data_IF_488299934092
#
_entry.id   IF_488299934092
#
_cell.length_a   1.000
_cell.length_b   1.000
_cell.length_c   1.000
_cell.angle_alpha   90.00
_cell.angle_beta   90.00
_cell.angle_gamma   90.00
#
_symmetry.space_group_name_H-M   'P 1'
#
loop_
_entity.id
_entity.type
_entity.pdbx_description
1 polymer ?
#
# COMPACT_ATOMS: atom_id res chain seq x y z
N UNK A 1 -21.06 9.94 35.38
CA UNK A 1 -21.80 10.13 36.31
C UNK A 1 -22.04 12.10 35.33
N UNK A 2 -21.46 13.13 35.43
CA UNK A 2 -21.43 14.48 35.06
C UNK A 2 -21.74 14.22 33.29
N UNK A 3 -21.17 13.59 32.78
CA UNK A 3 -21.40 13.40 31.17
C UNK A 3 -22.44 12.85 31.06
N UNK A 4 -22.99 11.91 31.94
CA UNK A 4 -24.07 10.73 31.54
C UNK A 4 -25.31 11.64 31.56
N UNK A 5 -25.50 12.60 32.71
CA UNK A 5 -26.52 13.55 33.60
C UNK A 5 -26.90 14.75 32.24
N UNK A 6 -25.96 15.25 31.54
CA UNK A 6 -25.47 15.94 29.93
C UNK A 6 -26.18 15.67 29.23
N UNK A 7 -25.78 14.39 29.05
CA UNK A 7 -26.50 13.20 27.93
C UNK A 7 -27.81 12.97 27.69
N UNK A 8 -28.32 13.03 29.54
CA UNK A 8 -29.70 12.40 29.60
C UNK A 8 -30.33 14.23 29.70
N UNK A 9 -30.30 14.90 30.04
CA UNK A 9 -30.95 16.59 29.84
C UNK A 9 -30.63 16.55 28.12
N UNK A 10 -29.84 16.47 27.57
CA UNK A 10 -29.86 16.57 25.82
C UNK A 10 -30.67 15.82 24.94
N UNK A 11 -31.10 14.85 25.95
CA UNK A 11 -32.02 13.70 25.06
C UNK A 11 -33.66 13.84 25.71
N UNK A 12 -33.52 14.45 26.58
CA UNK A 12 -35.06 14.97 27.21
C UNK A 12 -35.41 16.72 26.61
N UNK A 13 -34.41 17.44 26.29
CA UNK A 13 -34.60 18.29 25.67
C UNK A 13 -35.37 18.31 23.67
N UNK A 14 -33.90 17.06 23.49
CA UNK A 14 -35.05 16.97 22.15
C UNK A 14 -36.18 16.27 21.85
N UNK A 15 -36.26 15.60 22.96
CA UNK A 15 -37.70 14.88 22.87
C UNK A 15 -38.91 15.59 22.90
N UNK A 16 -38.87 16.50 23.43
CA UNK A 16 -39.45 18.10 23.90
C UNK A 16 -39.47 19.12 22.85
N UNK A 17 -38.55 18.87 21.74
CA UNK A 17 -38.70 20.16 20.41
C UNK A 17 -37.60 21.12 20.37
N UNK A 18 -36.84 21.25 21.50
CA UNK A 18 -36.15 22.92 21.71
C UNK A 18 -34.62 22.02 20.57
N UNK A 19 -35.01 23.19 20.13
CA UNK A 19 -33.77 23.76 19.05
C UNK A 19 -32.51 23.99 19.48
N UNK A 20 -32.16 23.77 20.60
CA UNK A 20 -30.68 24.54 21.32
C UNK A 20 -29.64 22.90 21.65
N UNK A 21 -30.21 21.57 20.78
CA UNK A 21 -29.34 21.08 20.63
C UNK A 21 -29.25 19.95 19.52
N UNK A 22 -28.71 20.92 18.52
CA UNK A 22 -28.39 20.51 16.79
C UNK A 22 -27.68 18.72 16.85
N UNK A 23 -27.87 18.24 16.07
CA UNK A 23 -27.40 16.65 15.51
C UNK A 23 -25.96 16.73 15.76
N UNK A 24 -25.11 18.16 15.36
CA UNK A 24 -23.47 17.80 15.46
C UNK A 24 -23.22 17.88 17.24
N UNK A 25 -24.33 18.89 18.01
CA UNK A 25 -23.72 18.36 19.55
C UNK A 25 -24.02 17.27 20.38
N UNK A 26 -24.96 16.54 19.60
CA UNK A 26 -25.44 15.41 20.52
C UNK A 26 -23.81 14.24 20.11
N UNK A 27 -23.91 14.10 18.77
CA UNK A 27 -22.60 12.98 18.41
C UNK A 27 -21.39 13.33 19.16
N UNK A 28 -21.54 15.19 19.42
CA UNK A 28 -20.10 15.14 20.42
C UNK A 28 -20.17 15.43 21.74
N UNK A 29 -21.79 14.97 22.47
CA UNK A 29 -21.80 14.41 23.98
C UNK A 29 -21.66 12.87 23.87
N UNK A 30 -21.85 11.95 22.71
CA UNK A 30 -21.71 10.86 22.71
C UNK A 30 -19.66 10.61 22.21
N UNK A 31 -19.56 11.23 21.62
CA UNK A 31 -17.59 11.08 21.32
C UNK A 31 -17.33 11.28 22.67
N UNK A 32 -17.58 11.98 23.34
CA UNK A 32 -16.96 12.38 24.79
C UNK A 32 -17.26 11.58 26.06
N UNK A 33 -18.18 10.98 26.14
CA UNK A 33 -18.73 9.71 26.37
C UNK A 33 -17.56 8.84 26.22
N UNK A 34 -17.48 8.94 25.28
CA UNK A 34 -16.33 6.95 24.26
C UNK A 34 -15.48 7.17 25.14
N UNK A 35 -14.65 8.60 24.93
CA UNK A 35 -13.05 9.17 25.35
C UNK A 35 -13.15 8.89 26.91
N UNK A 36 -13.91 9.07 27.73
CA UNK A 36 -14.36 9.40 29.47
C UNK A 36 -14.21 7.96 29.37
N UNK A 37 -15.03 6.92 29.07
CA UNK A 37 -15.07 5.58 29.29
C UNK A 37 -14.02 4.54 29.15
N UNK A 38 -13.00 5.07 27.70
CA UNK A 38 -11.85 4.67 27.24
C UNK A 38 -10.63 5.10 28.30
N UNK A 39 -10.38 6.48 29.02
CA UNK A 39 -9.39 6.70 30.03
C UNK A 39 -9.61 6.32 31.06
N UNK A 40 -11.03 5.59 31.77
CA UNK A 40 -11.43 4.67 32.62
C UNK A 40 -10.68 3.46 33.09
N UNK A 41 -11.22 3.21 31.54
CA UNK A 41 -10.70 1.65 31.36
C UNK A 41 -9.05 1.69 31.17
N UNK A 42 -8.37 2.97 30.84
CA UNK A 42 -7.23 2.24 31.27
C UNK A 42 -6.22 3.12 32.29
N UNK A 43 -6.95 4.06 32.95
CA UNK A 43 -6.70 4.01 34.13
C UNK A 43 -6.80 2.63 35.34
N UNK A 44 -8.09 1.93 34.83
CA UNK A 44 -7.73 0.59 36.04
C UNK A 44 -7.73 -0.25 35.46
N UNK A 45 -6.51 -0.60 33.71
CA UNK A 45 -5.18 -1.24 33.53
C UNK A 45 -4.10 -0.72 33.79
N UNK A 46 -4.04 0.32 34.40
CA UNK A 46 -2.47 1.07 34.73
C UNK A 46 -2.02 0.76 36.42
N UNK A 47 -3.62 0.63 37.16
CA UNK A 47 -3.40 0.47 38.13
C UNK A 47 -2.80 -0.75 38.75
N UNK A 48 -1.87 -0.82 39.28
CA UNK A 48 -0.82 -2.53 39.69
C UNK A 48 -1.79 -2.82 40.47
N UNK A 49 -1.27 -4.38 40.47
CA UNK A 49 -1.86 -5.19 41.78
C UNK A 49 -1.18 -4.97 43.36
N UNK A 50 -2.10 -4.75 44.11
CA UNK A 50 -1.84 -4.83 45.72
C UNK A 50 -3.61 -4.51 46.28
N UNK A 51 -3.88 -5.42 45.79
CA UNK A 51 -5.45 -5.76 46.73
C UNK A 51 -6.49 -7.10 45.84
N UNK A 52 -5.86 -8.38 45.66
CA UNK A 52 -6.22 -9.42 45.21
C UNK A 52 -7.43 -10.34 45.91
N UNK A 53 -7.53 -9.65 47.08
CA UNK A 53 -9.11 -9.59 47.80
C UNK A 53 -10.19 -8.89 47.49
N UNK A 54 -10.03 -7.92 47.03
CA UNK A 54 -11.34 -6.90 47.01
C UNK A 54 -11.78 -7.02 45.66
N UNK A 55 -11.35 -7.51 44.62
CA UNK A 55 -11.13 -7.86 43.82
C UNK A 55 -12.25 -8.78 42.70
N UNK A 56 -12.76 -9.95 42.94
CA UNK A 56 -13.55 -10.52 42.88
C UNK A 56 -14.63 -10.70 42.82
N UNK A 57 -15.30 -9.85 43.35
CA UNK A 57 -16.77 -8.89 43.85
C UNK A 57 -16.82 -7.94 42.46
N UNK A 58 -15.40 -7.11 42.27
CA UNK A 58 -15.87 -6.38 41.31
C UNK A 58 -15.97 -7.08 39.84
N UNK A 59 -14.54 -7.81 39.62
CA UNK A 59 -14.80 -8.48 38.31
C UNK A 59 -16.51 -9.18 38.00
N UNK A 60 -16.95 -9.76 38.82
CA UNK A 60 -18.39 -10.15 38.32
C UNK A 60 -19.29 -8.99 38.37
N UNK A 61 -18.71 -7.89 38.40
CA UNK A 61 -19.65 -6.64 38.51
C UNK A 61 -19.33 -6.04 36.85
N UNK A 62 -18.14 -6.42 36.46
CA UNK A 62 -17.74 -5.81 35.47
C UNK A 62 -18.38 -6.33 34.25
N UNK A 63 -18.62 -7.67 34.18
CA UNK A 63 -19.12 -8.77 33.12
C UNK A 63 -20.76 -8.54 33.05
N UNK A 64 -21.22 -7.59 34.11
CA UNK A 64 -22.91 -7.44 34.31
C UNK A 64 -22.59 -6.03 33.49
N UNK A 65 -21.94 -4.83 33.90
CA UNK A 65 -21.37 -3.78 33.21
C UNK A 65 -21.33 -3.52 32.00
N UNK A 66 -20.91 -4.89 31.49
CA UNK A 66 -20.10 -4.81 30.11
C UNK A 66 -21.32 -5.30 29.42
N UNK A 67 -22.04 -6.25 29.87
CA UNK A 67 -23.31 -6.82 29.33
C UNK A 67 -24.33 -5.88 29.22
N UNK A 68 -24.64 -5.11 29.97
CA UNK A 68 -25.80 -4.15 30.03
C UNK A 68 -25.25 -2.85 29.23
N UNK A 69 -23.77 -2.81 29.02
CA UNK A 69 -23.30 -1.79 28.24
C UNK A 69 -23.48 -2.20 26.55
N UNK A 70 -23.35 -3.59 26.10
CA UNK A 70 -23.04 -4.37 24.60
C UNK A 70 -24.75 -4.11 24.81
N UNK A 71 -25.45 -4.25 25.36
CA UNK A 71 -26.80 -4.51 25.16
C UNK A 71 -27.66 -2.97 25.02
N UNK A 72 -26.97 -1.76 25.51
CA UNK A 72 -27.27 -0.44 25.05
C UNK A 72 -27.10 -0.34 24.27
N UNK A 73 -25.67 -0.84 23.54
CA UNK A 73 -24.98 -0.41 22.21
C UNK A 73 -25.92 -1.27 21.19
N UNK A 74 -26.33 -2.16 21.49
CA UNK A 74 -27.09 -3.20 20.41
C UNK A 74 -28.70 -2.55 20.39
N UNK A 75 -29.13 -1.70 21.43
CA UNK A 75 -30.25 -1.15 21.26
C UNK A 75 -30.80 0.50 20.60
N UNK A 76 -28.91 1.16 20.54
CA UNK A 76 -28.74 2.52 19.73
C UNK A 76 -28.61 1.86 18.44
N UNK A 77 -27.86 0.79 18.26
CA UNK A 77 -27.79 0.88 16.68
C UNK A 77 -29.35 0.03 16.03
N UNK A 78 -29.94 -0.57 16.81
CA UNK A 78 -31.46 -1.27 16.61
C UNK A 78 -32.59 0.49 16.11
N UNK A 79 -32.36 1.10 17.06
CA UNK A 79 -32.99 2.84 16.43
C UNK A 79 -32.04 3.31 15.40
N UNK A 80 -31.11 3.56 15.15
CA UNK A 80 -30.06 3.97 14.09
C UNK A 80 -30.91 3.13 12.85
N UNK A 81 -31.26 2.10 12.83
CA UNK A 81 -31.66 1.28 11.80
C UNK A 81 -32.97 1.16 10.90
N UNK A 82 -33.77 1.63 12.54
CA UNK A 82 -35.13 1.66 12.30
C UNK A 82 -35.19 3.35 11.59
N UNK A 83 -34.32 4.29 12.08
CA UNK A 83 -34.88 5.40 11.95
C UNK A 83 -33.91 5.26 10.30
N UNK A 84 -33.18 4.70 9.88
CA UNK A 84 -32.61 4.55 8.29
C UNK A 84 -34.08 4.24 7.45
N UNK A 85 -34.26 3.23 8.20
CA UNK A 85 -35.42 2.63 7.39
C UNK A 85 -36.39 3.41 7.03
N UNK A 86 -37.11 4.04 7.74
CA UNK A 86 -38.00 5.41 7.59
C UNK A 86 -37.55 6.51 6.82
N UNK A 87 -36.15 6.59 7.08
CA UNK A 87 -35.38 7.75 5.91
C UNK A 87 -35.61 7.35 4.29
N UNK A 88 -35.66 5.97 4.09
CA UNK A 88 -35.44 5.73 2.78
C UNK A 88 -37.02 5.53 2.23
N UNK A 89 -38.03 5.16 2.63
CA UNK A 89 -39.78 5.09 2.80
C UNK A 89 -39.77 6.39 2.55
N UNK A 90 -39.05 7.76 2.92
CA UNK A 90 -39.43 8.98 2.45
C UNK A 90 -38.72 9.26 1.60
N UNK A 91 -37.96 8.22 1.06
CA UNK A 91 -37.33 9.20 -0.82
C UNK A 91 -37.66 8.80 -1.42
N UNK A 92 -38.67 7.61 -1.76
CA UNK A 92 -39.11 7.40 -2.68
C UNK A 92 -40.00 7.78 -3.31
N UNK A 93 -40.03 9.23 -4.37
CA UNK A 93 -41.19 9.86 -5.18
C UNK A 93 -41.09 9.23 -6.59
N UNK A 94 -41.85 8.94 -7.86
CA UNK A 94 -41.42 9.48 -8.88
C UNK A 94 -41.19 10.20 -9.84
N UNK A 95 -40.52 10.01 -10.90
CA UNK A 95 -39.76 11.35 -11.82
C UNK A 95 -40.55 10.29 -13.62
N UNK A 96 -41.35 10.65 -14.10
CA UNK A 96 -41.87 10.12 -15.48
C UNK A 96 -41.46 10.61 -16.21
N UNK A 97 -41.09 9.76 -17.59
CA UNK A 97 -41.28 10.33 -19.56
C UNK A 97 -39.71 9.99 -19.38
N UNK A 98 -39.21 9.57 -20.74
CA UNK A 98 -39.99 9.14 -22.11
C UNK A 98 -38.94 8.85 -22.95
N UNK A 99 -39.12 8.15 -23.70
CA UNK A 99 -38.30 7.40 -24.57
C UNK A 99 -38.52 7.65 -25.87
N UNK A 100 -37.56 8.10 -27.24
CA UNK A 100 -37.49 6.43 -27.91
C UNK A 100 -35.97 6.30 -28.38
N UNK A 101 -35.34 5.45 -29.22
CA UNK A 101 -35.93 4.87 -29.84
C UNK A 101 -35.04 3.43 -30.18
N UNK A 102 -35.64 2.17 -30.59
CA UNK A 102 -35.17 0.67 -30.62
C UNK A 102 -35.54 0.86 -32.18
N UNK A 103 -33.79 0.50 -32.85
CA UNK A 103 -33.71 -0.68 -33.67
C UNK A 103 -32.39 0.15 -34.43
N UNK A 104 -31.57 -0.90 -34.34
CA UNK A 104 -30.30 -1.08 -35.22
C UNK A 104 -29.12 -2.19 -34.33
N UNK A 105 -29.14 -2.04 -33.11
CA UNK A 105 -28.44 -2.86 -32.88
C UNK A 105 -28.69 -4.60 -33.07
N UNK A 106 -29.27 -5.05 -33.55
CA UNK A 106 -30.05 -6.86 -34.01
C UNK A 106 -28.70 -7.45 -35.16
N UNK A 107 -28.01 -6.74 -35.65
CA UNK A 107 -26.54 -7.17 -36.69
C UNK A 107 -25.66 -7.34 -36.31
N UNK A 108 -25.09 -7.42 -34.84
CA UNK A 108 -24.07 -7.53 -35.03
C UNK A 108 -23.74 -8.58 -33.72
N UNK A 109 -24.18 -9.08 -33.17
CA UNK A 109 -24.04 -10.60 -32.32
C UNK A 109 -24.38 -11.57 -32.83
N UNK A 110 -23.40 -12.00 -33.80
CA UNK A 110 -23.61 -13.28 -34.03
C UNK A 110 -22.09 -13.97 -34.81
N UNK A 111 -21.53 -12.82 -35.00
CA UNK A 111 -19.90 -13.14 -35.56
C UNK A 111 -18.71 -12.88 -34.50
N UNK A 112 -18.85 -13.36 -33.25
CA UNK A 112 -18.34 -13.32 -32.18
C UNK A 112 -17.46 -14.60 -31.87
N UNK A 113 -17.52 -15.61 -32.11
CA UNK A 113 -17.06 -16.56 -31.92
C UNK A 113 -15.94 -17.46 -33.12
N UNK A 114 -15.32 -16.50 -33.57
CA UNK A 114 -14.05 -17.42 -34.74
C UNK A 114 -13.09 -16.40 -34.65
N UNK A 115 -13.17 -15.31 -34.19
CA UNK A 115 -11.31 -14.27 -34.23
C UNK A 115 -10.90 -14.11 -33.39
N UNK A 116 -9.48 -15.02 -32.50
CA UNK A 116 -9.15 -14.71 -31.53
C UNK A 116 -8.46 -12.75 -31.78
N UNK A 117 -7.90 -12.64 -32.91
CA UNK A 117 -7.32 -11.15 -32.39
C UNK A 117 -8.10 -10.34 -32.41
N UNK A 118 -9.94 -10.24 -31.73
CA UNK A 118 -10.62 -9.21 -31.37
C UNK A 118 -10.89 -9.31 -30.31
N UNK A 119 -10.28 -10.13 -29.16
CA UNK A 119 -10.03 -10.35 -28.04
C UNK A 119 -8.96 -10.10 -27.24
N UNK A 120 -7.53 -9.83 -28.06
CA UNK A 120 -6.63 -9.57 -27.85
C UNK A 120 -6.32 -7.62 -27.67
N UNK A 121 -6.63 -7.25 -26.37
CA UNK A 121 -6.39 -5.67 -26.69
C UNK A 121 -4.89 -5.54 -27.75
N UNK A 122 -4.99 -4.30 -28.19
CA UNK A 122 -3.57 -3.96 -28.82
C UNK A 122 -3.03 -3.69 -27.72
N UNK A 123 -2.14 -4.39 -26.87
CA UNK A 123 -1.16 -3.90 -26.27
C UNK A 123 -0.38 -2.56 -26.56
N UNK A 124 -0.76 -1.63 -26.11
CA UNK A 124 -0.24 -0.62 -26.74
C UNK A 124 1.11 -0.78 -26.15
N UNK A 125 2.20 -0.96 -27.05
CA UNK A 125 3.30 -0.59 -26.28
C UNK A 125 3.46 0.06 -25.77
N UNK A 126 3.57 0.64 -24.45
CA UNK A 126 3.54 1.79 -23.53
C UNK A 126 4.83 2.29 -24.20
N UNK A 127 4.75 3.63 -24.73
CA UNK A 127 5.49 4.16 -25.86
C UNK A 127 6.78 4.30 -24.83
N UNK A 128 7.72 3.50 -25.17
CA UNK A 128 9.08 4.25 -25.13
C UNK A 128 9.38 5.55 -24.80
N UNK A 129 9.17 5.88 -23.87
CA UNK A 129 9.12 7.07 -22.74
C UNK A 129 10.50 6.47 -22.85
N UNK A 130 11.73 6.92 -22.70
CA UNK A 130 13.26 6.87 -22.90
C UNK A 130 13.38 6.90 -21.20
N UNK A 131 13.03 5.91 -20.70
CA UNK A 131 13.03 5.38 -19.13
C UNK A 131 14.19 6.23 -18.85
N UNK A 132 13.97 7.64 -17.29
CA UNK A 132 14.56 8.23 -17.05
C UNK A 132 16.11 7.94 -17.09
N UNK A 133 16.40 6.50 -17.01
CA UNK A 133 17.87 5.72 -16.70
C UNK A 133 18.62 5.48 -18.17
N UNK A 134 18.20 5.65 -19.27
CA UNK A 134 19.03 5.85 -20.02
C UNK A 134 20.14 6.21 -20.08
N UNK A 135 21.50 5.86 -19.81
CA UNK A 135 22.77 6.34 -19.91
C UNK A 135 23.49 6.74 -18.27
N UNK A 136 22.81 6.40 -17.55
CA UNK A 136 23.68 6.83 -15.86
C UNK A 136 24.50 5.79 -16.20
N UNK A 137 25.99 5.66 -16.54
CA UNK A 137 26.94 5.16 -15.93
C UNK A 137 26.54 4.39 -14.32
N UNK A 138 26.72 3.18 -14.42
CA UNK A 138 26.73 2.75 -12.78
C UNK A 138 27.49 3.26 -11.95
N UNK A 139 27.80 3.59 -10.73
CA UNK A 139 28.71 4.10 -9.88
C UNK A 139 29.34 3.62 -10.14
N UNK A 140 30.28 2.57 -10.41
CA UNK A 140 31.99 2.11 -10.45
C UNK A 140 32.44 2.85 -11.89
N UNK A 141 31.76 2.82 -12.78
CA UNK A 141 32.21 3.61 -13.92
C UNK A 141 32.20 4.93 -13.96
N UNK A 142 31.40 5.68 -13.06
CA UNK A 142 31.51 6.80 -12.71
C UNK A 142 33.20 7.48 -11.90
N UNK A 143 33.34 6.15 -10.66
CA UNK A 143 34.06 6.54 -10.02
C UNK A 143 35.49 6.03 -10.88
N UNK A 144 35.46 5.10 -11.63
CA UNK A 144 36.78 4.93 -12.91
C UNK A 144 36.64 6.22 -13.23
N UNK A 145 36.14 7.24 -14.13
CA UNK A 145 36.16 8.48 -14.91
C UNK A 145 36.61 9.63 -14.02
N UNK A 146 37.00 9.21 -12.67
CA UNK A 146 37.44 10.57 -11.90
C UNK A 146 36.03 11.58 -11.18
N UNK A 147 34.91 11.04 -11.80
CA UNK A 147 33.67 12.08 -12.08
C UNK A 147 33.57 12.59 -10.16
N UNK A 148 33.36 11.50 -9.83
CA UNK A 148 32.78 11.71 -8.49
C UNK A 148 33.67 11.15 -6.91
N UNK A 149 34.30 12.54 -6.43
CA UNK A 149 35.05 12.01 -5.25
C UNK A 149 34.40 11.91 -3.74
N UNK A 150 34.59 10.71 -2.63
CA UNK A 150 33.84 10.52 -2.26
C UNK A 150 34.62 11.64 -0.79
N UNK A 151 33.88 12.50 -0.19
CA UNK A 151 33.79 13.62 0.72
C UNK A 151 34.33 13.15 2.10
N UNK A 152 33.32 12.20 2.13
CA UNK A 152 33.31 11.80 3.69
C UNK A 152 33.31 10.04 3.99
N UNK A 153 34.20 9.69 5.44
CA UNK A 153 34.43 8.19 5.20
C UNK A 153 33.63 7.51 6.45
N UNK A 154 32.63 8.67 7.18
CA UNK A 154 31.29 8.72 8.10
C UNK A 154 30.26 9.35 7.78
N UNK A 155 29.21 8.57 8.18
CA UNK A 155 27.93 9.29 7.63
C UNK A 155 26.72 9.34 8.73
N UNK A 156 26.64 10.54 9.34
CA UNK A 156 25.40 10.70 10.72
C UNK A 156 24.52 10.89 10.07
N UNK A 157 23.02 10.27 10.43
CA UNK A 157 21.57 10.82 9.57
C UNK A 157 20.70 10.82 10.85
N UNK A 158 20.56 11.82 11.56
CA UNK A 158 19.11 11.97 12.43
C UNK A 158 17.78 11.68 12.23
N UNK A 159 16.97 10.77 12.37
CA UNK A 159 15.59 10.58 12.36
C UNK A 159 15.09 11.64 12.83
N UNK A 160 14.59 12.78 12.76
CA UNK A 160 13.98 13.73 13.25
C UNK A 160 12.13 13.05 13.76
N UNK A 161 11.65 12.51 12.76
CA UNK A 161 10.31 11.93 12.37
C UNK A 161 10.66 10.27 12.71
N UNK A 162 9.95 9.47 13.49
CA UNK A 162 10.40 8.36 13.44
C UNK A 162 9.84 7.50 12.72
N UNK A 163 10.11 6.61 11.79
CA UNK A 163 9.31 5.49 11.19
C UNK A 163 8.62 4.54 11.35
N UNK A 164 7.08 4.43 10.81
CA UNK A 164 6.11 3.59 11.15
C UNK A 164 6.03 2.29 11.70
N UNK A 165 7.45 1.43 10.89
CA UNK A 165 8.03 0.19 11.49
C UNK A 165 8.81 0.19 12.53
N UNK A 166 9.63 0.97 13.45
CA UNK A 166 9.99 1.47 14.55
C UNK A 166 11.08 0.58 14.62
N UNK A 167 11.90 1.36 15.86
CA UNK A 167 13.19 0.65 16.46
C UNK A 167 14.68 0.22 15.76
N UNK A 168 14.59 0.35 14.66
CA UNK A 168 16.07 0.00 14.14
C UNK A 168 17.32 0.83 13.63
N UNK A 169 16.53 2.25 14.03
CA UNK A 169 17.72 3.57 13.72
C UNK A 169 19.16 3.58 14.67
N UNK A 170 18.80 2.64 16.06
CA UNK A 170 19.89 2.39 16.79
C UNK A 170 21.33 1.35 16.33
N UNK A 171 21.01 0.61 14.90
CA UNK A 171 21.81 -0.37 14.83
C UNK A 171 22.69 0.37 13.50
N UNK A 172 24.04 0.20 13.61
CA UNK A 172 24.91 0.08 12.47
C UNK A 172 24.55 -0.67 11.09
N UNK A 173 23.97 0.31 10.67
CA UNK A 173 23.75 -0.50 9.10
C UNK A 173 25.28 -0.84 8.34
N UNK A 174 25.51 -2.31 7.91
CA UNK A 174 26.40 -2.90 7.38
C UNK A 174 26.46 -1.96 6.19
N UNK A 175 27.05 -1.15 5.45
CA UNK A 175 27.33 -0.21 4.18
C UNK A 175 28.96 -0.45 4.00
N UNK A 176 28.70 -0.65 2.52
CA UNK A 176 29.63 -0.97 1.54
C UNK A 176 29.61 -0.51 0.26
N UNK A 177 30.32 0.38 -0.30
CA UNK A 177 30.42 1.28 -1.23
C UNK A 177 31.57 0.93 -1.98
N UNK A 178 32.10 0.09 -3.55
CA UNK A 178 32.80 -0.29 -3.65
C UNK A 178 34.13 -0.73 -2.97
N UNK A 179 33.52 -2.64 -2.24
CA UNK A 179 34.11 -2.80 -1.87
C UNK A 179 34.73 -2.03 -0.33
N UNK A 180 34.66 -0.59 -0.07
CA UNK A 180 34.91 -0.10 1.37
C UNK A 180 34.51 0.48 1.70
N UNK A 181 34.37 0.16 3.56
CA UNK A 181 33.24 0.26 4.37
C UNK A 181 33.03 1.70 4.60
N UNK A 182 31.63 2.13 4.81
CA UNK A 182 31.11 3.89 5.16
C UNK A 182 30.22 3.15 6.30
N UNK A 183 30.93 4.23 6.90
CA UNK A 183 30.73 4.20 8.33
C UNK A 183 29.38 5.23 8.46
N UNK A 184 28.27 4.29 8.47
CA UNK A 184 26.44 4.86 8.14
C UNK A 184 25.92 4.02 9.26
N UNK A 185 25.80 5.57 9.92
CA UNK A 185 25.00 5.82 11.58
C UNK A 185 23.37 6.61 11.75
N UNK A 186 22.66 5.71 11.86
CA UNK A 186 21.33 6.62 12.11
C UNK A 186 21.21 6.61 13.42
N UNK A 187 20.49 7.90 14.44
CA UNK A 187 19.91 8.16 15.17
C UNK A 187 18.93 8.89 15.62
N UNK A 188 18.08 8.73 16.80
CA UNK A 188 16.79 9.49 16.85
C UNK A 188 17.21 10.59 18.21
N UNK A 189 18.53 10.73 18.78
CA UNK A 189 18.96 11.45 19.34
C UNK A 189 19.37 13.16 19.03
N UNK A 190 18.02 13.66 19.15
CA UNK A 190 18.10 14.83 18.97
C UNK A 190 18.94 15.89 19.07
N UNK A 191 19.90 15.40 20.09
CA UNK A 191 20.99 16.45 20.50
C UNK A 191 22.56 16.19 19.70
N UNK A 192 21.80 15.41 18.85
CA UNK A 192 22.92 15.59 17.53
C UNK A 192 22.65 16.07 16.18
N UNK A 193 21.52 16.82 16.19
CA UNK A 193 21.46 17.59 15.71
C UNK A 193 22.10 18.60 14.60
N UNK A 194 23.38 19.39 15.48
CA UNK A 194 24.31 20.01 15.02
C UNK A 194 25.45 18.99 14.63
N UNK A 195 25.39 18.37 14.87
CA UNK A 195 26.89 17.19 13.82
C UNK A 195 25.92 16.69 12.48
N UNK A 196 24.97 16.26 13.00
CA UNK A 196 24.49 15.20 11.97
C UNK A 196 24.46 16.28 10.55
N UNK A 197 24.68 14.78 9.42
CA UNK A 197 25.68 15.39 8.49
C UNK A 197 23.76 15.17 7.45
N UNK A 198 23.10 14.49 7.66
CA UNK A 198 21.56 14.25 7.34
C UNK A 198 20.27 14.32 8.48
N UNK A 199 19.62 14.88 7.86
CA UNK A 199 17.84 14.98 8.71
C UNK A 199 17.25 14.22 8.08
N UNK A 200 16.39 13.23 8.71
CA UNK A 200 15.58 12.47 7.99
C UNK A 200 13.94 13.06 8.61
N UNK A 201 12.98 12.73 7.34
CA UNK A 201 11.93 13.35 7.80
C UNK A 201 11.25 12.13 7.18
N UNK A 202 10.70 11.01 8.08
CA UNK A 202 9.22 9.99 7.27
C UNK A 202 8.05 11.02 7.10
N UNK A 203 7.65 11.28 5.88
CA UNK A 203 6.65 11.81 5.40
C UNK A 203 5.17 11.85 5.98
N UNK A 204 4.92 10.52 6.49
CA UNK A 204 3.78 9.71 6.93
C UNK A 204 3.70 10.24 8.04
N UNK A 205 5.12 10.44 9.18
CA UNK A 205 4.70 11.05 10.01
C UNK A 205 5.07 12.24 11.07
N UNK A 206 4.99 13.18 9.93
CA UNK A 206 5.80 14.61 9.25
C UNK A 206 4.35 15.66 9.83
N UNK A 207 4.83 16.74 10.16
CA UNK A 207 3.90 17.67 10.18
C UNK A 207 4.23 19.00 9.39
N UNK A 208 3.98 19.98 8.75
CA UNK A 208 4.38 21.23 8.61
C UNK A 208 5.02 21.39 10.07
N UNK A 209 4.57 21.67 10.74
CA UNK A 209 5.40 22.53 12.43
C UNK A 209 6.31 21.30 12.80
N UNK A 210 6.44 20.44 12.33
CA UNK A 210 7.69 19.55 13.17
C UNK A 210 9.18 19.36 12.53
N UNK A 211 9.37 20.31 11.92
CA UNK A 211 11.04 20.84 11.63
C UNK A 211 12.28 21.30 12.91
N UNK A 212 13.17 20.79 12.38
CA UNK A 212 14.70 21.56 13.43
C UNK A 212 14.33 22.96 13.13
N UNK A 213 14.22 23.74 14.74
CA UNK A 213 14.55 24.93 14.96
C UNK A 213 15.90 25.82 13.69
N UNK A 214 16.70 24.86 13.39
CA UNK A 214 17.94 25.32 12.16
C UNK A 214 18.91 24.31 11.42
N UNK A 215 19.61 24.36 10.52
CA UNK A 215 19.91 23.54 9.88
C UNK A 215 20.98 23.99 9.49
N UNK A 216 22.15 23.11 10.00
CA UNK A 216 23.73 23.42 10.13
C UNK A 216 23.86 23.67 8.44
N UNK A 217 25.09 24.32 8.30
CA UNK A 217 25.59 24.68 6.95
C UNK A 217 26.29 23.32 6.41
N UNK A 218 25.91 22.82 5.37
CA UNK A 218 26.26 21.33 4.36
C UNK A 218 25.49 20.23 5.10
N UNK A 219 24.47 20.46 5.97
CA UNK A 219 23.52 19.28 6.41
C UNK A 219 22.22 19.28 5.18
N UNK A 220 22.03 17.64 4.80
CA UNK A 220 20.73 17.61 4.25
C UNK A 220 19.64 17.66 4.72
N UNK A 221 18.55 17.89 4.44
CA UNK A 221 17.32 17.52 4.82
C UNK A 221 16.59 16.33 3.70
N UNK A 222 16.54 15.01 4.57
CA UNK A 222 16.20 14.14 2.91
C UNK A 222 14.24 13.73 3.72
N UNK A 223 13.44 14.10 3.02
CA UNK A 223 12.29 13.49 2.90
C UNK A 223 12.02 12.18 2.29
N UNK A 224 11.51 11.50 3.29
CA UNK A 224 11.18 10.09 2.70
C UNK A 224 10.10 9.42 3.05
N UNK A 225 9.51 8.63 1.84
CA UNK A 225 8.08 8.19 1.91
C UNK A 225 7.83 6.97 0.53
N UNK A 226 7.63 5.45 1.50
CA UNK A 226 7.01 4.07 0.64
C UNK A 226 6.07 4.21 -0.09
N UNK A 227 5.01 6.12 0.71
CA UNK A 227 3.81 5.66 0.24
C UNK A 227 3.12 6.65 -0.33
N UNK A 228 2.09 6.65 -1.32
CA UNK A 228 2.04 7.68 -2.08
C UNK A 228 1.02 8.90 -1.42
N UNK A 229 1.88 10.02 -2.83
CA UNK A 229 1.08 11.46 -2.19
C UNK A 229 -0.66 11.52 -2.01
N UNK A 230 -1.30 10.72 -2.97
CA UNK A 230 -2.63 10.22 -2.50
C UNK A 230 -3.05 9.84 -1.49
N UNK A 231 -2.09 9.21 -0.51
CA UNK A 231 -2.40 8.76 0.79
C UNK A 231 -1.84 9.71 1.49
N UNK A 232 -0.55 10.61 1.50
CA UNK A 232 0.12 11.35 2.50
C UNK A 232 0.01 12.98 1.43
N UNK A 233 -0.64 13.65 1.48
CA UNK A 233 -0.64 15.02 0.51
C UNK A 233 0.52 15.78 0.88
N UNK A 234 1.45 15.76 2.27
CA UNK A 234 2.37 16.62 2.54
C UNK A 234 3.57 16.37 1.27
N UNK A 235 3.52 15.07 0.52
CA UNK A 235 4.33 14.51 -0.41
C UNK A 235 4.46 15.74 -1.52
N UNK A 236 3.25 16.46 -2.10
CA UNK A 236 3.18 16.70 -2.95
C UNK A 236 2.74 18.39 -2.29
N UNK A 237 3.13 18.74 -1.10
CA UNK A 237 3.49 20.60 -0.32
C UNK A 237 4.64 20.77 -0.62
N UNK A 238 4.89 21.75 -1.45
CA UNK A 238 5.78 22.63 -2.05
C UNK A 238 6.35 23.41 -0.92
N UNK A 239 5.79 23.66 0.10
CA UNK A 239 6.84 24.24 1.33
C UNK A 239 7.12 23.40 2.24
N UNK A 240 6.85 22.25 2.09
CA UNK A 240 7.14 21.06 2.94
C UNK A 240 8.55 20.50 1.96
N UNK A 241 8.50 20.09 0.99
CA UNK A 241 9.00 19.36 -0.15
C UNK A 241 10.46 20.04 -1.12
N UNK A 242 10.05 21.27 -0.93
CA UNK A 242 11.01 22.72 -1.37
C UNK A 242 11.98 22.81 -0.19
N UNK A 243 11.87 22.16 1.08
CA UNK A 243 13.02 22.01 2.04
C UNK A 243 13.91 21.05 1.80
N UNK A 244 13.52 20.28 1.35
CA UNK A 244 14.30 19.24 1.47
C UNK A 244 15.17 18.64 0.27
N UNK A 245 16.29 18.51 0.71
CA UNK A 245 17.75 18.64 -0.52
C UNK A 245 17.73 16.88 -1.19
N UNK A 246 17.19 16.16 -0.02
CA UNK A 246 17.22 14.81 -1.04
C UNK A 246 15.62 14.05 -0.58
N UNK A 247 15.43 13.24 -1.94
CA UNK A 247 14.20 12.90 -2.25
C UNK A 247 14.23 11.70 -1.94
N UNK A 248 13.65 10.95 -0.91
CA UNK A 248 14.04 9.64 -0.43
C UNK A 248 12.61 8.67 -1.03
N UNK A 249 12.27 9.12 -2.44
CA UNK A 249 10.68 8.00 -2.06
C UNK A 249 10.35 7.03 -3.07
N UNK A 250 9.51 6.51 -3.19
CA UNK A 250 9.36 4.83 -4.03
C UNK A 250 9.50 5.29 -5.53
N UNK A 251 9.73 6.84 -5.78
CA UNK A 251 9.60 6.79 -7.52
C UNK A 251 11.05 7.06 -8.01
N UNK A 252 11.12 5.89 -8.90
CA UNK A 252 12.73 5.62 -9.80
C UNK A 252 12.81 7.02 -9.87
N UNK A 253 12.34 7.97 -9.95
CA UNK A 253 12.54 9.29 -10.47
C UNK A 253 13.25 9.89 -9.24
N UNK A 254 13.58 9.87 -8.06
CA UNK A 254 13.64 10.21 -6.93
C UNK A 254 14.90 10.99 -6.48
N UNK A 255 15.77 11.25 -5.78
CA UNK A 255 17.14 11.25 -5.67
C UNK A 255 17.55 9.91 -4.78
N UNK A 256 16.47 9.06 -4.22
CA UNK A 256 17.03 7.30 -3.71
C UNK A 256 15.96 6.80 -3.57
N UNK A 257 15.58 5.98 -4.81
CA UNK A 257 14.41 5.39 -5.08
C UNK A 257 13.89 4.21 -3.49
N UNK A 258 13.12 4.29 -3.26
CA UNK A 258 12.86 3.29 -2.25
C UNK A 258 11.91 2.48 -2.85
N UNK A 259 12.03 1.57 -3.13
CA UNK A 259 10.83 0.77 -3.98
C UNK A 259 10.86 -0.70 -3.32
N UNK A 260 9.30 -1.39 -3.47
CA UNK A 260 9.14 -2.39 -2.81
C UNK A 260 9.63 -4.29 -3.41
N UNK A 261 10.55 -4.31 -4.39
CA UNK A 261 10.69 -5.47 -4.91
C UNK A 261 11.86 -5.96 -3.68
N UNK A 262 11.62 -7.31 -3.81
CA UNK A 262 12.79 -7.90 -1.99
C UNK A 262 12.84 -9.37 -2.56
N UNK A 263 14.06 -9.88 -3.25
CA UNK A 263 14.14 -11.22 -3.41
C UNK A 263 14.47 -12.02 -1.55
N UNK A 264 15.16 -10.92 -0.89
CA UNK A 264 15.39 -11.62 0.40
C UNK A 264 13.45 -11.59 1.49
N UNK A 265 13.01 -11.14 0.74
CA UNK A 265 11.66 -10.89 1.56
C UNK A 265 11.06 -12.06 1.10
N UNK A 266 10.56 -12.19 -0.57
CA UNK A 266 9.79 -12.87 -1.05
C UNK A 266 10.35 -13.90 -1.71
N UNK A 267 11.69 -14.40 -2.04
CA UNK A 267 12.30 -15.44 -2.16
C UNK A 267 12.18 -15.24 -3.89
N UNK A 268 13.48 -16.23 -4.42
CA UNK A 268 13.31 -15.81 -6.12
C UNK A 268 12.22 -16.10 -6.63
N UNK A 269 12.14 -15.35 -7.34
CA UNK A 269 11.13 -15.00 -8.32
C UNK A 269 11.44 -15.73 -9.50
N UNK A 270 12.48 -16.28 -10.08
CA UNK A 270 12.90 -17.63 -10.96
C UNK A 270 12.06 -19.18 -10.29
N UNK A 271 11.87 -19.61 -9.12
CA UNK A 271 10.66 -20.43 -8.47
C UNK A 271 9.75 -20.78 -9.56
N UNK A 272 9.47 -22.28 -10.20
CA UNK A 272 8.61 -22.40 -10.84
C UNK A 272 7.27 -21.85 -10.34
N UNK A 273 5.96 -21.94 -11.00
CA UNK A 273 4.69 -22.03 -10.35
C UNK A 273 4.11 -23.01 -10.28
N UNK A 274 3.21 -23.23 -9.10
CA UNK A 274 2.27 -24.02 -9.04
C UNK A 274 2.02 -24.33 -10.28
N UNK A 275 1.77 -26.19 -10.61
CA UNK A 275 0.90 -26.55 -12.28
C UNK A 275 -0.05 -26.00 -12.05
N UNK A 276 -0.30 -25.56 -12.86
CA UNK A 276 -1.75 -25.60 -13.62
C UNK A 276 -3.20 -26.41 -13.22
N UNK A 277 -2.56 -27.65 -13.12
CA UNK A 277 -3.34 -29.23 -12.86
C UNK A 277 -3.87 -28.77 -11.37
N UNK A 278 -3.02 -28.17 -10.44
CA UNK A 278 -3.44 -27.93 -9.15
C UNK A 278 -3.89 -27.07 -8.70
N UNK A 279 -3.78 -25.43 -9.62
CA UNK A 279 -4.60 -24.14 -9.27
C UNK A 279 -6.28 -24.75 -9.53
N UNK A 280 -6.64 -23.86 -8.63
CA UNK A 280 -8.41 -23.71 -8.29
C UNK A 280 -9.05 -23.70 -9.31
N UNK A 281 -10.28 -24.39 -10.22
CA UNK A 281 -10.86 -24.27 -11.17
C UNK A 281 -12.49 -23.51 -10.47
N UNK A 282 -12.63 -23.45 -9.16
CA UNK A 282 -14.12 -22.52 -9.11
C UNK A 282 -14.02 -21.22 -9.01
N UNK A 283 -12.68 -20.91 -8.68
CA UNK A 283 -12.77 -19.44 -9.39
C UNK A 283 -11.36 -18.62 -9.99
N UNK A 284 -11.15 -18.54 -11.07
CA UNK A 284 -9.68 -18.06 -11.62
C UNK A 284 -8.97 -16.78 -10.82
N UNK A 285 -9.41 -15.91 -10.02
CA UNK A 285 -8.88 -14.56 -9.58
C UNK A 285 -9.36 -14.64 -8.01
N UNK A 286 -8.32 -13.82 -7.56
CA UNK A 286 -8.28 -14.27 -6.10
C UNK A 286 -7.63 -12.07 -5.84
N UNK A 287 -8.54 -11.90 -5.10
CA UNK A 287 -8.34 -10.69 -4.45
C UNK A 287 -8.38 -10.80 -3.06
N UNK A 288 -6.92 -10.28 -2.30
CA UNK A 288 -6.31 -10.32 -1.08
C UNK A 288 -6.15 -8.95 -0.73
N UNK A 289 -7.30 -8.27 -0.13
CA UNK A 289 -7.34 -6.58 0.63
C UNK A 289 -7.79 -6.89 1.91
N UNK A 290 -7.26 -5.87 2.78
CA UNK A 290 -7.62 -5.67 3.71
C UNK A 290 -7.78 -3.69 4.35
N UNK A 291 -7.05 -3.01 3.68
CA UNK A 291 -7.36 -1.33 3.17
C UNK A 291 -8.90 -1.62 2.47
N UNK A 292 -9.85 -1.01 2.49
CA UNK A 292 -10.94 -1.25 1.63
C UNK A 292 -11.15 0.34 1.05
N UNK A 293 -11.21 0.55 -0.61
CA UNK A 293 -11.44 1.87 -0.83
C UNK A 293 -12.31 1.09 -1.89
N UNK A 294 -13.25 2.65 -2.27
CA UNK A 294 -14.50 2.51 -3.28
C UNK A 294 -14.13 2.22 -4.66
N UNK A 295 -12.92 2.74 -5.04
CA UNK A 295 -12.72 2.82 -6.37
C UNK A 295 -12.12 1.52 -6.86
N UNK A 296 -11.50 0.89 -5.80
CA UNK A 296 -10.89 -0.55 -5.83
C UNK A 296 -12.34 -1.53 -5.99
N UNK A 297 -13.06 -1.53 -4.55
CA UNK A 297 -13.65 -2.00 -4.16
C UNK A 297 -15.13 -2.63 -4.93
N UNK A 298 -15.53 -1.20 -5.89
CA UNK A 298 -16.75 -1.16 -7.05
C UNK A 298 -15.85 -1.87 -7.79
N UNK A 299 -14.69 -1.67 -8.35
CA UNK A 299 -13.98 -2.33 -9.77
C UNK A 299 -14.30 -3.92 -9.67
N UNK A 300 -13.77 -4.19 -8.72
CA UNK A 300 -13.86 -5.76 -8.15
C UNK A 300 -15.55 -6.07 -8.05
N UNK A 301 -16.33 -5.65 -7.17
CA UNK A 301 -17.68 -5.86 -7.18
C UNK A 301 -18.54 -6.12 -9.49
N UNK A 302 -17.93 -5.16 -9.93
CA UNK A 302 -18.29 -5.23 -11.27
C UNK A 302 -17.80 -6.00 -12.10
N UNK A 303 -16.52 -6.14 -11.65
CA UNK A 303 -15.65 -7.42 -12.56
C UNK A 303 -16.50 -8.98 -11.87
N UNK A 304 -17.19 -9.21 -10.77
CA UNK A 304 -17.78 -10.62 -9.87
C UNK A 304 -18.49 -10.19 -10.57
N UNK A 305 -19.34 -9.79 -11.71
CA UNK A 305 -21.01 -9.93 -12.18
C UNK A 305 -20.44 -10.67 -13.72
N UNK A 306 -19.00 -10.57 -14.10
CA UNK A 306 -18.47 -11.27 -14.95
C UNK A 306 -17.62 -12.55 -15.32
N UNK A 307 -17.20 -12.44 -13.89
CA UNK A 307 -16.41 -13.46 -13.56
C UNK A 307 -16.19 -14.08 -12.42
N UNK A 308 -15.99 -15.34 -11.79
CA UNK A 308 -15.92 -15.63 -10.62
C UNK A 308 -14.64 -14.81 -9.87
N UNK A 309 -14.37 -14.54 -9.07
CA UNK A 309 -13.49 -14.11 -7.81
C UNK A 309 -13.67 -13.99 -6.28
N UNK A 310 -12.50 -15.10 -6.41
CA UNK A 310 -12.63 -15.29 -4.32
C UNK A 310 -11.96 -13.60 -3.75
N UNK A 311 -12.13 -13.66 -3.01
CA UNK A 311 -12.08 -11.83 -2.28
C UNK A 311 -11.78 -12.60 -0.81
N UNK A 312 -10.61 -12.88 -0.56
CA UNK A 312 -9.86 -12.83 1.14
C UNK A 312 -9.69 -10.98 1.27
N UNK A 313 -9.50 -11.45 2.68
CA UNK A 313 -9.27 -10.08 3.57
C UNK A 313 -10.36 -9.45 3.83
N UNK A 314 -10.62 -8.33 4.51
CA UNK A 314 -11.66 -7.07 5.06
C UNK A 314 -12.54 -6.96 3.93
N UNK A 315 -11.99 -6.45 2.75
CA UNK A 315 -12.78 -5.37 1.58
C UNK A 315 -13.14 -6.55 0.41
N UNK A 316 -14.40 -6.34 0.15
CA UNK A 316 -15.75 -7.17 -0.73
C UNK A 316 -15.97 -8.35 0.43
N UNK A 317 -14.98 -9.49 0.48
CA UNK A 317 -14.98 -10.50 1.51
C UNK A 317 -16.13 -11.63 1.06
N UNK A 318 -15.77 -12.67 0.35
CA UNK A 318 -16.65 -13.71 -0.04
C UNK A 318 -15.65 -15.09 0.18
N UNK A 319 -15.01 -14.73 0.58
CA UNK A 319 -13.99 -16.20 1.06
C UNK A 319 -13.27 -16.06 1.98
N UNK A 320 -13.12 -16.97 3.15
CA UNK A 320 -12.25 -17.18 3.88
C UNK A 320 -11.31 -17.61 3.95
N UNK A 321 -10.11 -17.77 4.32
CA UNK A 321 -9.19 -18.28 4.36
C UNK A 321 -8.95 -19.72 5.24
N UNK A 322 -8.63 -20.90 4.45
CA UNK A 322 -8.75 -22.46 5.42
C UNK A 322 -8.59 -22.67 6.49
N UNK A 323 -8.19 -21.61 7.25
CA UNK A 323 -8.04 -21.66 8.74
C UNK A 323 -9.51 -20.70 9.41
N UNK A 324 -10.48 -20.73 8.53
CA UNK A 324 -11.67 -19.63 9.00
C UNK A 324 -11.36 -18.02 9.25
N UNK A 325 -10.13 -17.29 9.18
CA UNK A 325 -10.29 -16.31 9.59
C UNK A 325 -10.85 -15.20 8.24
N UNK A 326 -11.09 -14.67 8.81
CA UNK A 326 -11.67 -13.14 7.56
C UNK A 326 -10.74 -12.03 7.10
N UNK A 327 -9.55 -12.13 7.91
CA UNK A 327 -8.13 -11.47 7.58
C UNK A 327 -6.93 -12.17 7.97
N UNK A 328 -6.38 -12.82 6.94
CA UNK A 328 -4.77 -13.46 7.45
C UNK A 328 -4.16 -12.84 9.04
N UNK A 329 -4.46 -13.85 9.84
CA UNK A 329 -4.01 -12.96 10.85
C UNK A 329 -2.78 -11.62 10.84
N UNK A 330 -2.56 -10.57 11.09
CA UNK A 330 -1.77 -9.59 10.76
C UNK A 330 -0.22 -10.13 10.76
N UNK A 331 0.88 -9.26 9.28
CA UNK A 331 1.89 -10.63 9.00
C UNK A 331 2.53 -11.41 10.03
N UNK A 332 2.42 -10.80 11.73
CA UNK A 332 3.34 -11.37 12.58
C UNK A 332 2.79 -12.66 13.27
N UNK A 333 2.03 -13.33 12.50
CA UNK A 333 0.72 -14.45 13.07
C UNK A 333 1.06 -15.29 12.10
N UNK A 334 1.59 -14.67 10.80
CA UNK A 334 1.83 -16.24 9.84
C UNK A 334 0.77 -16.05 8.40
N UNK A 335 -0.25 -14.65 8.28
CA UNK A 335 -0.82 -14.23 7.60
C UNK A 335 -0.14 -13.71 6.27
N UNK A 336 0.96 -13.64 6.07
CA UNK A 336 2.06 -13.46 4.90
C UNK A 336 2.05 -14.95 4.16
N UNK A 337 2.21 -16.06 4.98
CA UNK A 337 2.52 -17.40 4.78
C UNK A 337 1.17 -17.99 3.90
N UNK A 338 0.15 -17.90 4.58
CA UNK A 338 -0.90 -18.09 4.50
C UNK A 338 -1.49 -17.03 2.84
N UNK A 339 -1.58 -15.71 3.12
CA UNK A 339 -1.78 -15.22 1.92
C UNK A 339 -1.01 -15.90 0.46
N UNK A 340 0.70 -15.81 0.44
CA UNK A 340 1.01 -16.00 -0.24
C UNK A 340 1.03 -17.72 -1.15
N UNK A 341 0.35 -18.67 0.14
CA UNK A 341 0.27 -20.12 -0.90
C UNK A 341 -1.36 -19.69 -1.03
N UNK A 342 -2.29 -18.95 -0.41
CA UNK A 342 -3.73 -18.99 -1.69
C UNK A 342 -3.40 -18.30 -2.52
N UNK A 343 -2.57 -17.07 -2.46
CA UNK A 343 -2.72 -16.54 -3.86
C UNK A 343 -1.88 -17.80 -5.24
N UNK A 344 -0.93 -18.55 -4.62
CA UNK A 344 -0.29 -19.34 -5.48
C UNK A 344 -1.36 -20.73 -5.72
N UNK A 345 -2.45 -20.52 -5.72
CA UNK A 345 -3.59 -21.29 -5.80
C UNK A 345 -4.32 -20.56 -7.36
N UNK A 346 -4.23 -19.69 -7.46
CA UNK A 346 -4.98 -19.05 -8.70
C UNK A 346 -4.01 -18.85 -9.76
N UNK A 347 -5.05 -18.67 -11.03
CA UNK A 347 -4.07 -18.11 -12.46
C UNK A 347 -3.95 -16.29 -11.79
N UNK A 348 -4.96 -15.75 -11.48
CA UNK A 348 -4.77 -14.58 -11.24
C UNK A 348 -5.15 -13.95 -9.67
N UNK A 349 -3.91 -13.18 -9.68
CA UNK A 349 -3.99 -12.25 -8.43
C UNK A 349 -4.38 -10.58 -8.35
N UNK A 350 -5.62 -10.39 -8.11
CA UNK A 350 -5.44 -8.38 -8.31
C UNK A 350 -4.91 -7.98 -7.57
N UNK A 351 -4.09 -7.27 -7.91
CA UNK A 351 -2.83 -6.42 -7.75
C UNK A 351 -3.57 -5.53 -7.88
N UNK A 352 -4.62 -4.59 -7.08
CA UNK A 352 -4.70 -3.62 -6.85
C UNK A 352 -4.12 -2.48 -5.85
N UNK A 353 -3.48 -1.13 -6.47
CA UNK A 353 -3.12 -0.59 -5.60
C UNK A 353 -3.46 0.65 -4.38
N UNK A 354 -3.52 1.01 -3.55
CA UNK A 354 -3.97 2.21 -3.02
C UNK A 354 -4.48 3.36 -3.08
N UNK A 355 -3.38 3.84 -4.54
CA UNK A 355 -3.54 4.86 -5.49
C UNK A 355 -3.44 4.71 -6.67
N UNK A 356 -3.34 5.74 -7.75
CA UNK A 356 -2.70 5.80 -8.94
C UNK A 356 -1.98 6.45 -9.07
N UNK A 357 -0.68 6.24 -9.05
CA UNK A 357 0.49 7.05 -9.01
C UNK A 357 1.30 6.73 -9.76
N UNK A 358 2.18 7.57 -10.51
CA UNK A 358 2.94 7.03 -11.31
C UNK A 358 4.79 6.31 -10.30
N UNK A 359 4.93 5.07 -10.42
CA UNK A 359 5.68 4.61 -9.90
C UNK A 359 5.14 4.16 -8.46
N UNK A 360 4.32 4.11 -8.41
CA UNK A 360 3.49 3.24 -6.78
C UNK A 360 3.48 2.14 -7.39
N UNK A 361 4.45 1.06 -7.20
CA UNK A 361 4.21 -0.20 -7.74
C UNK A 361 4.53 -1.07 -6.23
N UNK A 362 3.93 -2.04 -5.34
CA UNK A 362 4.02 -2.51 -4.21
C UNK A 362 4.55 -3.92 -3.83
N UNK A 363 4.13 -4.01 -2.69
CA UNK A 363 4.54 -5.87 -2.87
C UNK A 363 3.21 -6.86 -3.76
N UNK A 364 2.16 -6.32 -3.40
CA UNK A 364 1.08 -6.73 -4.17
C UNK A 364 1.09 -6.89 -5.82
N UNK A 365 2.06 -6.68 -6.00
CA UNK A 365 2.70 -6.42 -7.96
C UNK A 365 3.35 -8.07 -7.19
N UNK A 366 4.59 -7.52 -6.54
CA UNK A 366 5.78 -8.68 -6.50
C UNK A 366 5.50 -10.07 -5.74
N UNK A 367 4.18 -9.65 -4.58
CA UNK A 367 3.80 -11.29 -4.12
C UNK A 367 3.19 -12.13 -5.92
N UNK A 368 2.91 -11.29 -6.58
CA UNK A 368 2.11 -12.49 -7.20
C UNK A 368 3.01 -12.84 -8.34
N UNK A 369 4.45 -12.15 -9.01
CA UNK A 369 5.57 -13.04 -9.22
C UNK A 369 6.02 -14.10 -8.58
N UNK A 370 6.35 -13.63 -7.00
CA UNK A 370 7.11 -14.85 -6.34
C UNK A 370 6.16 -15.79 -6.23
N UNK A 371 5.38 -16.00 -5.96
CA UNK A 371 4.09 -17.58 -6.06
C UNK A 371 4.10 -17.83 -7.56
N UNK A 372 3.96 -17.21 -8.78
CA UNK A 372 4.01 -17.62 -10.00
C UNK A 372 2.31 -17.55 -10.47
N UNK A 373 2.03 -16.39 -10.06
CA UNK A 373 0.62 -16.07 -10.74
C UNK A 373 0.54 -14.69 -11.32
N UNK A 374 -0.47 -14.41 -12.29
CA UNK A 374 0.04 -13.50 -13.22
C UNK A 374 -0.83 -11.91 -12.75
N UNK A 375 -0.26 -11.22 -11.93
CA UNK A 375 -0.93 -9.61 -11.39
C UNK A 375 -2.06 -9.17 -12.68
N UNK A 376 -3.30 -8.98 -12.19
CA UNK A 376 -4.02 -8.11 -12.95
C UNK A 376 -4.08 -7.15 -11.89
N UNK A 377 -3.36 -5.80 -13.07
CA UNK A 377 -2.72 -4.79 -11.68
C UNK A 377 -3.44 -3.52 -12.18
N UNK A 378 -3.85 -2.77 -11.26
CA UNK A 378 -4.74 -1.29 -11.64
C UNK A 378 -3.61 -0.54 -10.32
N UNK A 379 -2.88 0.54 -11.23
CA UNK A 379 -2.23 1.14 -9.79
C UNK A 379 -0.87 1.93 -11.89
N UNK A 380 -0.09 2.62 -11.26
CA UNK A 380 1.22 3.16 -12.19
C UNK A 380 0.93 2.92 -13.33
N UNK A 381 0.72 3.64 -14.13
CA UNK A 381 1.03 3.81 -16.20
C UNK A 381 2.30 2.89 -16.23
N UNK A 382 2.84 3.38 -15.55
CA UNK A 382 4.52 3.18 -15.83
C UNK A 382 4.86 2.05 -14.91
N UNK A 383 3.96 0.88 -14.54
CA UNK A 383 4.66 -0.50 -13.88
C UNK A 383 4.89 -1.19 -14.50
N UNK A 384 5.05 -1.07 -16.39
CA UNK A 384 6.12 -2.16 -16.66
C UNK A 384 7.37 -2.37 -16.39
N UNK A 385 8.01 -1.01 -16.07
CA UNK A 385 9.47 -1.38 -15.66
C UNK A 385 9.71 -1.89 -14.54
N UNK A 386 8.80 -2.10 -13.70
CA UNK A 386 8.99 -3.13 -12.57
C UNK A 386 8.68 -4.35 -13.42
N UNK A 387 8.34 -4.99 -13.97
CA UNK A 387 7.70 -6.51 -14.19
C UNK A 387 8.94 -6.81 -15.04
N UNK A 388 8.75 -8.48 -14.65
CA UNK A 388 9.48 -9.02 -15.16
C UNK A 388 9.66 -9.31 -17.09
N UNK A 389 8.91 -8.93 -17.35
CA UNK A 389 9.00 -8.94 -19.14
C UNK A 389 8.00 -7.96 -19.22
N UNK A 390 7.93 -8.05 -21.09
CA UNK A 390 6.44 -7.26 -21.62
C UNK A 390 5.86 -7.46 -21.63
N UNK A 391 5.21 -8.51 -21.33
CA UNK A 391 4.11 -10.06 -21.33
C UNK A 391 4.27 -10.56 -20.36
N UNK A 392 4.10 -9.61 -18.87
CA UNK A 392 3.86 -10.49 -17.43
C UNK A 392 2.71 -10.57 -16.67
N UNK A 393 2.53 -9.33 -16.74
CA UNK A 393 0.87 -8.34 -16.39
C UNK A 393 -0.03 -8.25 -17.01
N UNK A 394 -1.03 -8.01 -16.20
CA UNK A 394 -2.77 -7.85 -17.18
C UNK A 394 -2.95 -6.11 -16.55
N UNK A 395 -2.63 -5.41 -17.25
CA UNK A 395 -2.75 -4.00 -16.85
C UNK A 395 -4.35 -3.61 -17.05
N UNK A 396 -4.66 -3.08 -15.99
CA UNK A 396 -7.04 -2.81 -15.99
C UNK A 396 -6.97 -1.82 -17.24
N UNK A 397 -6.21 -1.06 -16.60
CA UNK A 397 -6.25 0.47 -17.75
C UNK A 397 -6.46 -0.08 -19.33
N UNK A 398 -5.86 -1.05 -19.69
CA UNK A 398 -5.68 -1.31 -21.17
C UNK A 398 -7.36 -1.88 -21.88
N UNK A 399 -8.12 -1.74 -20.77
CA UNK A 399 -9.55 -2.80 -21.20
C UNK A 399 -10.69 -1.87 -20.94
N UNK A 400 -11.67 -1.59 -21.76
CA UNK A 400 -12.39 -0.25 -22.19
C UNK A 400 -13.72 -0.65 -20.87
N UNK A 401 -13.45 -1.60 -19.89
CA UNK A 401 -14.75 -2.12 -18.88
C UNK A 401 -14.12 -3.13 -18.05
N UNK A 402 -14.63 -3.25 -16.65
CA UNK A 402 -14.61 -4.92 -16.01
C UNK A 402 -15.07 -5.77 -16.73
N UNK A 403 -16.10 -6.03 -17.89
CA UNK A 403 -16.39 -6.78 -18.65
C UNK A 403 -16.11 -7.06 -19.63
N UNK A 404 -14.88 -6.31 -20.02
CA UNK A 404 -14.15 -6.46 -21.56
C UNK A 404 -12.94 -7.36 -20.51
N UNK A 405 -12.01 -6.13 -19.64
CA UNK A 405 -11.37 -7.76 -19.06
C UNK A 405 -11.74 -8.94 -18.48
N UNK A 406 -13.23 -9.51 -17.33
CA UNK A 406 -13.61 -10.83 -17.56
C UNK A 406 -13.60 -11.55 -18.89
N UNK A 407 -14.05 -11.29 -19.83
CA UNK A 407 -13.61 -11.85 -20.95
C UNK A 407 -12.49 -12.35 -21.43
N UNK A 408 -11.25 -11.41 -20.98
CA UNK A 408 -10.36 -11.79 -21.38
C UNK A 408 -9.35 -12.90 -20.74
N UNK A 409 -9.60 -12.69 -19.62
CA UNK A 409 -9.18 -13.63 -18.45
C UNK A 409 -10.22 -14.29 -18.13
N UNK A 410 -11.50 -14.68 -18.34
CA UNK A 410 -11.96 -16.11 -19.19
C UNK A 410 -11.52 -16.78 -20.15
N UNK A 411 -11.01 -16.27 -21.13
CA UNK A 411 -10.39 -16.17 -22.42
C UNK A 411 -8.78 -17.35 -22.17
N UNK A 412 -8.22 -16.49 -21.22
CA UNK A 412 -6.73 -16.88 -20.64
C UNK A 412 -7.18 -18.21 -19.68
N UNK A 413 -8.17 -18.08 -19.06
CA UNK A 413 -8.46 -19.10 -17.84
C UNK A 413 -9.50 -20.56 -18.78
N UNK A 414 -9.78 -20.24 -19.96
CA UNK A 414 -9.93 -21.83 -20.96
C UNK A 414 -8.97 -21.97 -21.74
N UNK A 415 -7.82 -20.82 -21.67
CA UNK A 415 -6.55 -21.46 -22.92
C UNK A 415 -5.20 -21.14 -21.90
N UNK A 416 -4.93 -22.60 -21.78
CA UNK A 416 -3.52 -22.55 -20.57
C UNK A 416 -2.27 -22.51 -21.20
N UNK A 417 -2.10 -22.68 -22.76
CA UNK A 417 -1.17 -22.07 -23.86
C UNK A 417 -1.08 -20.83 -23.58
N UNK A 418 -2.57 -19.65 -23.76
CA UNK A 418 -2.22 -18.27 -23.63
C UNK A 418 -2.23 -17.43 -22.31
N UNK A 419 -2.49 -18.55 -21.51
CA UNK A 419 -2.26 -18.45 -19.99
C UNK A 419 -0.44 -18.28 -19.78
N UNK A 420 0.03 -19.57 -20.52
CA UNK A 420 1.73 -19.55 -19.99
C UNK A 420 2.79 -18.54 -20.36
N UNK A 421 1.92 -17.98 -21.14
CA UNK A 421 3.15 -17.32 -22.22
C UNK A 421 3.05 -15.77 -20.85
N UNK A 422 2.54 -15.66 -20.33
CA UNK A 422 2.58 -14.54 -19.14
C UNK A 422 3.62 -15.14 -18.51
N UNK A 423 4.24 -16.16 -18.23
CA UNK A 423 5.11 -16.72 -17.08
C UNK A 423 6.71 -17.12 -17.72
N UNK A 424 6.49 -17.00 -19.27
CA UNK A 424 7.58 -17.59 -20.16
C UNK A 424 8.70 -17.27 -19.24
N UNK A 425 9.10 -15.72 -18.85
CA UNK A 425 9.96 -15.07 -18.16
C UNK A 425 10.34 -15.69 -16.94
N UNK A 426 9.77 -16.41 -16.37
CA UNK A 426 10.37 -18.19 -15.49
C UNK A 426 11.20 -18.75 -16.14
N UNK A 427 11.66 -18.92 -18.05
CA UNK A 427 12.35 -19.69 -18.29
C UNK A 427 13.25 -18.84 -19.28
N UNK A 428 12.90 -17.63 -19.72
CA UNK A 428 13.15 -17.11 -20.39
C UNK A 428 14.62 -15.80 -19.73
N UNK A 429 14.03 -15.64 -18.29
CA UNK A 429 14.78 -14.26 -17.72
C UNK A 429 14.08 -12.88 -17.68
N UNK A 430 14.40 -12.46 -16.86
CA UNK A 430 14.05 -11.02 -17.04
C UNK A 430 14.01 -10.22 -17.80
N UNK A 431 13.42 -8.94 -17.61
CA UNK A 431 14.00 -7.95 -18.84
C UNK A 431 14.56 -7.03 -18.02
N UNK A 432 15.41 -6.18 -18.95
CA UNK A 432 16.68 -5.71 -18.20
C UNK A 432 16.29 -4.32 -17.60
N UNK A 433 14.94 -3.70 -17.80
CA UNK A 433 14.06 -2.76 -16.63
C UNK A 433 14.39 -3.25 -15.40
N UNK A 434 13.83 -4.62 -15.09
CA UNK A 434 13.55 -5.33 -13.99
C UNK A 434 14.81 -5.70 -13.41
N UNK A 435 15.86 -5.95 -13.95
CA UNK A 435 17.15 -6.59 -13.72
C UNK A 435 17.80 -4.98 -12.59
N UNK A 436 17.91 -3.94 -13.40
CA UNK A 436 18.21 -2.98 -12.75
C UNK A 436 17.00 -2.38 -11.34
N UNK A 437 16.45 -2.71 -11.42
CA UNK A 437 14.95 -3.04 -10.39
C UNK A 437 15.98 -3.59 -8.79
N UNK A 438 15.63 -4.87 -9.15
CA UNK A 438 16.23 -5.75 -8.61
C UNK A 438 18.25 -5.44 -7.44
N UNK A 439 18.19 -5.36 -8.80
CA UNK A 439 19.90 -4.88 -8.88
C UNK A 439 19.99 -3.64 -7.55
N UNK A 440 19.29 -2.38 -8.06
CA UNK A 440 18.65 -1.01 -7.20
C UNK A 440 18.47 -1.64 -5.82
N UNK A 441 17.85 -2.69 -5.33
CA UNK A 441 17.11 -3.21 -4.01
C UNK A 441 18.08 -4.23 -3.35
N UNK A 442 19.09 -4.55 -4.51
CA UNK A 442 20.17 -5.22 -3.12
C UNK A 442 21.22 -4.71 -2.20
N UNK A 443 20.97 -3.32 -2.37
CA UNK A 443 22.20 -2.17 -1.10
C UNK A 443 20.57 -1.82 -0.76
N UNK A 444 20.18 -2.00 0.55
CA UNK A 444 19.14 -1.00 1.33
C UNK A 444 19.62 0.31 0.85
N UNK A 445 18.51 1.11 0.39
CA UNK A 445 18.02 2.16 0.69
C UNK A 445 18.78 3.20 1.48
N UNK A 446 18.47 3.02 2.25
CA UNK A 446 19.41 3.71 3.90
C UNK A 446 21.45 3.53 3.67
N UNK A 447 22.00 2.31 3.13
CA UNK A 447 22.98 2.41 2.74
C UNK A 447 23.36 3.59 1.37
N UNK A 448 22.19 3.53 0.53
CA UNK A 448 22.07 4.52 -0.76
C UNK A 448 22.36 5.72 -0.88
N UNK A 449 21.50 6.15 0.60
CA UNK A 449 21.43 7.45 0.94
C UNK A 449 22.45 8.01 2.04
N UNK A 450 23.19 7.02 2.60
CA UNK A 450 24.83 7.30 3.17
C UNK A 450 26.09 7.65 1.91
N UNK A 451 25.87 6.96 0.92
CA UNK A 451 26.59 7.06 0.05
C UNK A 451 26.34 8.79 -0.95
N UNK A 452 25.06 8.80 -1.24
CA UNK A 452 24.35 10.05 -1.73
C UNK A 452 25.46 10.97 -1.09
N UNK A 453 25.07 11.30 0.28
CA UNK A 453 25.92 12.21 1.61
C UNK A 453 27.17 12.32 1.29
N UNK A 454 28.03 11.03 1.31
CA UNK A 454 29.33 10.72 1.40
C UNK A 454 29.80 11.51 0.54
N UNK A 455 29.19 11.30 -0.61
CA UNK A 455 30.04 11.61 -2.27
C UNK A 455 29.40 13.53 -2.24
N UNK A 456 28.69 13.41 -1.37
CA UNK A 456 27.88 14.92 -1.17
C UNK A 456 27.72 15.86 -2.79
N UNK A 457 26.80 14.94 -3.63
CA UNK A 457 26.07 15.30 -4.84
C UNK A 457 24.86 15.65 -4.36
N UNK A 458 24.85 16.97 -5.11
CA UNK A 458 23.02 17.84 -5.01
C UNK A 458 22.08 16.98 -6.18
N UNK A 459 21.44 17.25 -6.17
CA UNK A 459 19.93 17.11 -6.96
C UNK A 459 20.09 18.12 -7.99
N UNK A 460 20.44 18.81 -8.67
CA UNK A 460 21.21 19.63 -9.70
C UNK A 460 21.93 18.39 -10.53
N UNK A 461 23.02 17.76 -9.82
CA UNK A 461 24.09 16.89 -10.29
C UNK A 461 23.25 15.99 -10.86
N UNK A 462 23.22 15.63 -12.30
CA UNK A 462 23.13 14.04 -12.78
C UNK A 462 23.61 13.01 -12.45
N UNK A 463 24.34 13.11 -10.76
CA UNK A 463 24.92 11.84 -10.46
C UNK A 463 24.13 10.97 -10.18
N UNK A 464 24.56 10.12 -9.95
CA UNK A 464 23.68 8.44 -10.46
C UNK A 464 23.55 7.64 -8.75
N UNK A 465 24.63 8.76 -7.95
CA UNK A 465 25.27 8.23 -6.69
C UNK A 465 24.76 7.69 -5.79
N UNK A 466 24.60 6.65 -4.87
CA UNK A 466 23.29 5.53 -4.09
C UNK A 466 22.06 5.36 -5.10
N UNK A 467 22.01 5.63 -6.60
CA UNK A 467 21.13 5.13 -7.19
C UNK A 467 20.78 3.91 -7.27
N UNK A 468 21.98 3.20 -7.82
CA UNK A 468 22.14 1.84 -8.23
C UNK A 468 22.98 0.86 -7.40
N UNK A 469 23.27 -0.14 -6.88
CA UNK A 469 24.81 -0.55 -6.69
C UNK A 469 26.12 -0.57 -7.42
N UNK A 470 27.00 -0.81 -7.27
CA UNK A 470 28.40 -0.76 -7.79
C UNK A 470 28.42 -1.24 -9.19
N UNK A 471 28.37 -2.85 -8.93
CA UNK A 471 28.39 -4.20 -9.60
C UNK A 471 26.97 -4.12 -10.08
N UNK A 472 27.15 -5.08 -11.38
CA UNK A 472 25.75 -5.89 -11.93
C UNK A 472 26.06 -6.72 -10.95
N UNK A 473 25.27 -7.32 -9.93
CA UNK A 473 25.53 -7.96 -8.80
C UNK A 473 24.77 -9.56 -9.92
N UNK A 474 25.23 -10.50 -9.83
CA UNK A 474 24.86 -11.07 -9.99
C UNK A 474 23.10 -11.44 -9.76
N UNK A 475 22.23 -11.72 -10.55
CA UNK A 475 20.78 -11.95 -10.33
C UNK A 475 20.39 -12.96 -9.67
N UNK A 476 20.09 -13.69 -8.08
CA UNK A 476 20.41 -14.93 -7.98
C UNK A 476 19.22 -15.87 -9.15
#
# INVERSE_FOLDING_TARGET
MAIESRFALAMRARRNGSSSYTKPTIIAVVILLLVAQFAVFLHLKNSGNNELQSLQGILKDKDVLLSKSMEQIRKLNDEVAGLERELRQKSTAPVLGDTPNVDTKRAKIEDTKRNPDVLLPKLSHAGTSSLPWELAPPPKELLEAGQVKRKKEKVLVLAWTSHFFGQDYNKPQECSWLGKKLDCVFTEDKSKLDIADGVWFHAPSTSMGNLPPRKPPGQKWIGMSMESAANYPILENKDWMGKMDVHMTYRLDSDVPTTYPSVAEYGDFMSPPVPLSKKRTDAPAAYIQSNCLSFRDNYVKELMKHMNVHSYGRCVHNKNFDDGQAGGGGWARGGWNQAMRTRAQYKFSLAFENSISDYFVTERFFHSFAVGTVPVYMGAKNAQVFAPSNHSMIHVQDFESPKALAQYLNFLNDNDEEYEKYLSWKKEGYSESFKRVLQMNEVHSRCRLCVKIAHGCERSDKCSCGKYPDEALPLP
#
